data_IF_726481138516
#
_entry.id   IF_726481138516
#
_cell.length_a   1.000
_cell.length_b   1.000
_cell.length_c   1.000
_cell.angle_alpha   90.00
_cell.angle_beta   90.00
_cell.angle_gamma   90.00
#
_symmetry.space_group_name_H-M   'P 1'
#
loop_
_entity.id
_entity.type
_entity.pdbx_description
1 polymer ?
#
# COMPACT_ATOMS: atom_id res chain seq x y z
N UNK A 1 -9.55 -20.97 -17.99
CA UNK A 1 -10.12 -20.08 -18.69
C UNK A 1 -8.74 -18.36 -18.04
N UNK A 2 -8.30 -17.70 -18.90
CA UNK A 2 -7.09 -16.73 -17.86
C UNK A 2 -8.43 -15.39 -17.58
N UNK A 3 -7.97 -15.11 -16.33
CA UNK A 3 -8.55 -14.21 -15.54
C UNK A 3 -8.40 -13.09 -16.67
N UNK A 4 -8.95 -12.27 -16.19
CA UNK A 4 -9.08 -11.02 -17.42
C UNK A 4 -7.99 -9.97 -16.29
N UNK A 5 -7.00 -9.81 -16.74
CA UNK A 5 -6.17 -8.62 -15.76
C UNK A 5 -6.12 -7.13 -16.77
N UNK A 6 -6.00 -6.16 -15.65
CA UNK A 6 -5.81 -4.87 -15.89
C UNK A 6 -4.51 -4.37 -15.47
N UNK A 7 -4.26 -3.43 -15.82
CA UNK A 7 -2.93 -2.34 -14.95
C UNK A 7 -3.38 -1.08 -13.91
N UNK A 8 -2.98 -1.35 -13.08
CA UNK A 8 -2.89 -0.20 -11.47
C UNK A 8 -1.99 0.02 -10.92
N UNK A 9 -2.03 0.69 -10.13
CA UNK A 9 -0.68 1.67 -9.43
C UNK A 9 -1.22 1.78 -8.03
N UNK A 10 0.49 1.45 -7.49
CA UNK A 10 -0.07 1.78 -5.95
C UNK A 10 1.05 2.50 -5.21
N UNK A 11 0.92 3.92 -4.56
CA UNK A 11 2.08 4.65 -4.13
C UNK A 11 1.78 4.97 -2.83
N UNK A 12 2.92 5.02 -1.96
CA UNK A 12 2.98 5.18 -0.71
C UNK A 12 4.36 6.73 -0.67
N UNK A 13 4.01 7.42 -0.46
CA UNK A 13 4.85 8.21 0.02
C UNK A 13 4.97 9.15 1.43
N UNK A 14 6.14 9.27 2.08
CA UNK A 14 6.97 10.03 3.16
C UNK A 14 8.22 10.39 3.13
N UNK A 15 8.05 11.18 4.08
CA UNK A 15 9.34 12.48 4.33
C UNK A 15 10.61 10.97 4.08
N UNK A 16 10.57 9.93 4.56
CA UNK A 16 11.81 9.08 4.35
C UNK A 16 12.13 7.87 3.41
N UNK A 17 10.45 7.31 2.72
CA UNK A 17 10.35 6.40 1.69
C UNK A 17 9.33 7.06 0.54
N UNK A 18 9.58 6.67 -0.92
CA UNK A 18 8.50 6.88 -1.88
C UNK A 18 8.59 5.19 -2.37
N UNK A 19 7.27 5.16 -2.56
CA UNK A 19 7.26 3.86 -3.51
C UNK A 19 6.06 4.37 -4.53
N UNK A 20 6.18 3.79 -5.37
CA UNK A 20 5.89 3.76 -6.53
C UNK A 20 5.51 2.26 -7.15
N UNK A 21 4.24 1.64 -7.39
CA UNK A 21 4.55 0.12 -8.01
C UNK A 21 3.28 -0.37 -9.09
N UNK A 22 3.75 -0.21 -10.34
CA UNK A 22 2.65 -0.55 -11.18
C UNK A 22 2.31 -1.85 -11.10
N UNK A 23 1.56 -2.80 -11.22
CA UNK A 23 1.61 -3.99 -11.02
C UNK A 23 -0.39 -4.76 -12.08
N UNK A 24 0.01 -5.36 -12.65
CA UNK A 24 -1.31 -6.49 -13.60
C UNK A 24 -2.38 -6.66 -12.29
N UNK A 25 -3.67 -6.69 -12.16
CA UNK A 25 -4.06 -7.63 -11.41
C UNK A 25 -5.42 -7.73 -11.66
N UNK A 26 -5.89 -8.95 -11.23
CA UNK A 26 -7.50 -9.58 -12.27
C UNK A 26 -8.34 -8.97 -11.64
N UNK A 27 -9.70 -9.26 -12.41
CA UNK A 27 -10.50 -8.37 -12.82
C UNK A 27 -11.53 -8.68 -11.28
N UNK A 28 -12.26 -7.56 -10.47
CA UNK A 28 -12.61 -8.12 -9.32
C UNK A 28 -11.54 -7.86 -8.21
N UNK A 29 -10.39 -7.57 -8.22
CA UNK A 29 -9.24 -7.38 -7.15
C UNK A 29 -9.91 -5.89 -6.15
N UNK A 30 -9.67 -5.91 -4.92
CA UNK A 30 -9.94 -4.97 -3.99
C UNK A 30 -8.82 -4.53 -3.76
N UNK A 31 -8.90 -2.94 -3.44
CA UNK A 31 -8.54 -2.39 -2.70
C UNK A 31 -7.01 -2.79 -2.12
N UNK A 32 -7.62 -3.83 -1.02
CA UNK A 32 -6.76 -4.16 -0.01
C UNK A 32 -5.69 -5.37 -0.69
N UNK A 33 -6.51 -6.27 -1.40
CA UNK A 33 -5.32 -7.29 -2.58
C UNK A 33 -4.64 -6.62 -3.04
N UNK A 34 -4.85 -5.18 -4.07
CA UNK A 34 -3.73 -5.08 -4.48
C UNK A 34 -2.58 -4.22 -3.87
N UNK A 35 -2.82 -3.85 -2.38
CA UNK A 35 -1.95 -3.49 -1.79
C UNK A 35 -1.42 -4.56 -1.14
N UNK A 36 -1.56 -5.59 -0.89
CA UNK A 36 -0.96 -6.82 -0.50
C UNK A 36 0.64 -7.23 -1.54
N UNK A 37 -0.70 -7.17 -2.57
CA UNK A 37 -0.54 -7.78 -3.84
C UNK A 37 1.20 -6.74 -4.54
N UNK A 38 1.34 -5.64 -3.91
CA UNK A 38 2.29 -4.65 -4.46
C UNK A 38 3.39 -4.24 -3.69
N UNK A 39 3.26 -5.77 -2.59
CA UNK A 39 4.45 -5.77 -1.43
C UNK A 39 4.86 -4.33 -0.53
N UNK A 40 3.60 -3.23 -0.92
CA UNK A 40 4.74 -2.12 -0.15
C UNK A 40 4.60 -2.26 1.30
N UNK A 41 3.78 -2.88 1.88
CA UNK A 41 3.37 -3.01 3.78
C UNK A 41 5.24 -4.07 3.91
N UNK A 42 5.60 -4.92 3.36
CA UNK A 42 7.00 -5.44 3.11
C UNK A 42 8.12 -4.33 2.72
N UNK A 43 7.79 -3.66 1.95
CA UNK A 43 9.15 -2.47 1.67
C UNK A 43 9.41 -1.56 2.83
N UNK A 44 8.39 -0.79 3.21
CA UNK A 44 7.99 -0.25 4.14
C UNK A 44 7.60 -0.56 5.89
N UNK A 45 8.53 -0.96 6.44
CA UNK A 45 8.05 -1.99 7.57
C UNK A 45 7.97 -1.10 8.82
N UNK A 46 6.62 -1.80 9.10
CA UNK A 46 5.69 -0.71 10.49
C UNK A 46 5.14 -0.02 9.95
N UNK A 47 4.22 -0.16 8.69
CA UNK A 47 3.06 0.09 7.96
C UNK A 47 2.35 -0.74 8.09
N UNK A 48 1.29 -0.31 8.66
CA UNK A 48 -0.49 -1.06 9.22
C UNK A 48 -0.99 -0.35 8.44
N UNK A 49 -1.82 -1.58 7.19
CA UNK A 49 -2.70 -1.21 6.31
C UNK A 49 -4.21 -0.80 7.16
N UNK A 50 -4.42 -1.00 8.08
CA UNK A 50 -5.58 -0.70 9.19
C UNK A 50 -5.21 0.45 9.90
N UNK A 51 -4.31 1.23 9.74
CA UNK A 51 -3.95 2.32 10.44
C UNK A 51 -4.09 3.70 9.30
N UNK A 52 -3.78 3.34 7.89
CA UNK A 52 -3.94 4.08 6.76
C UNK A 52 -5.12 4.52 6.60
N UNK A 53 -5.03 5.93 5.98
CA UNK A 53 -6.18 6.17 4.50
C UNK A 53 -5.71 5.64 3.75
N UNK A 54 -6.67 4.73 2.64
CA UNK A 54 -6.97 4.93 0.98
C UNK A 54 -7.49 5.59 0.36
N UNK A 55 -6.95 6.09 -0.74
CA UNK A 55 -7.96 6.85 -1.54
C UNK A 55 -7.50 6.70 -3.02
N UNK A 56 -8.25 6.39 -4.09
CA UNK A 56 -7.74 6.28 -5.70
C UNK A 56 -8.12 8.25 -6.16
N UNK A 57 -7.59 8.67 -6.64
CA UNK A 57 -7.20 9.93 -7.25
C UNK A 57 -8.01 11.14 -6.14
N UNK A 58 -7.15 10.86 -5.07
CA UNK A 58 -7.05 11.75 -3.89
C UNK A 58 -8.50 11.82 -3.46
N UNK A 59 -9.50 10.76 -3.59
CA UNK A 59 -10.78 10.47 -3.05
C UNK A 59 -10.37 9.11 -1.93
N UNK A 60 -10.92 9.53 -1.12
CA UNK A 60 -10.63 8.37 0.00
C UNK A 60 -11.71 7.28 -0.28
N UNK A 61 -11.19 5.55 -0.35
CA UNK A 61 -11.83 4.70 -0.46
C UNK A 61 -12.06 3.66 0.70
N UNK A 62 -12.54 2.68 0.96
CA UNK A 62 -12.66 1.58 2.13
C UNK A 62 -11.82 0.85 1.10
N UNK A 63 -11.70 -0.25 1.92
CA UNK A 63 -10.30 -1.38 1.60
C UNK A 63 -11.34 -2.50 0.44
N UNK A 64 -12.64 -2.32 0.82
CA UNK A 64 -13.15 -3.62 -0.10
C UNK A 64 -13.63 -2.90 -1.60
N UNK A 65 -13.16 -1.31 -1.58
CA UNK A 65 -13.54 -1.03 -2.85
C UNK A 65 -12.89 -1.91 -4.11
N UNK A 66 -12.99 -1.96 -5.21
CA UNK A 66 -13.30 -2.83 -6.68
C UNK A 66 -12.46 -2.02 -7.23
N UNK A 67 -11.36 -2.21 -7.89
CA UNK A 67 -10.25 -1.43 -8.95
C UNK A 67 -11.18 -1.83 -10.14
N UNK A 68 -10.57 -0.65 -10.73
CA UNK A 68 -10.64 -0.59 -12.17
C UNK A 68 -8.98 -0.23 -12.82
N UNK A 69 -9.32 -0.94 -14.06
CA UNK A 69 -8.00 -0.48 -15.38
C UNK A 69 -7.75 1.06 -15.03
N UNK A 70 -6.45 1.28 -14.84
CA UNK A 70 -5.56 2.62 -14.78
C UNK A 70 -5.96 3.48 -13.14
N UNK A 71 -6.43 2.58 -11.92
CA UNK A 71 -6.58 3.32 -10.60
C UNK A 71 -5.25 3.29 -10.47
N UNK A 72 -5.08 4.25 -9.74
CA UNK A 72 -4.24 4.77 -9.04
C UNK A 72 -4.51 4.61 -7.28
N UNK A 73 -4.13 3.76 -6.57
CA UNK A 73 -4.20 3.78 -4.87
C UNK A 73 -2.65 4.38 -4.42
N UNK A 74 -3.57 5.30 -3.41
CA UNK A 74 -2.70 6.16 -2.68
C UNK A 74 -3.08 5.92 -1.14
N UNK A 75 -2.18 5.44 -0.85
CA UNK A 75 -1.82 4.95 0.56
C UNK A 75 -1.11 6.44 1.69
N UNK A 76 -2.36 6.91 2.60
CA UNK A 76 -1.62 8.51 3.37
C UNK A 76 -1.53 7.93 4.61
N UNK A 77 -0.47 8.64 5.36
CA UNK A 77 0.06 8.14 7.01
C UNK A 77 -1.82 8.98 7.39
N UNK A 78 -2.02 8.79 8.74
CA UNK A 78 -3.20 9.61 9.64
C UNK A 78 -2.11 10.56 9.78
N UNK A 79 -2.91 11.64 9.81
CA UNK A 79 -2.12 12.75 10.34
C UNK A 79 -1.85 13.12 11.94
N UNK A 80 -2.74 12.16 12.90
CA UNK A 80 -2.20 12.28 14.28
C UNK A 80 -0.68 10.97 13.99
N UNK A 81 0.22 11.83 13.96
CA UNK A 81 1.63 11.23 14.21
C UNK A 81 1.51 10.52 15.79
N UNK A 82 0.96 8.74 16.01
CA UNK A 82 1.41 9.02 17.25
C UNK A 82 2.58 8.25 17.27
N UNK A 83 3.43 8.93 18.93
CA UNK A 83 4.92 8.61 18.99
C UNK A 83 5.21 7.23 18.74
N UNK A 84 4.33 6.53 19.05
CA UNK A 84 4.70 5.10 19.42
C UNK A 84 5.23 3.99 18.66
N UNK A 85 5.45 4.54 17.14
CA UNK A 85 6.00 3.61 16.38
C UNK A 85 7.22 3.23 15.60
N UNK A 86 7.95 4.65 16.32
CA UNK A 86 9.14 4.85 15.50
C UNK A 86 10.40 3.90 16.40
N UNK A 87 10.21 2.73 16.76
CA UNK A 87 11.11 2.55 17.90
C UNK A 87 10.91 0.90 17.82
N UNK A 88 10.78 0.34 16.44
CA UNK A 88 11.45 -1.37 16.15
C UNK A 88 12.20 -0.91 14.52
N UNK A 89 13.04 -0.48 14.56
CA UNK A 89 14.22 -0.50 13.59
C UNK A 89 15.47 -0.46 13.68
N UNK A 90 15.84 -1.50 14.98
CA UNK A 90 17.43 -2.05 14.56
C UNK A 90 17.47 -3.36 15.58
N UNK A 91 16.99 -4.24 14.74
CA UNK A 91 18.14 -5.60 14.98
C UNK A 91 17.89 -6.81 13.95
N UNK A 92 18.72 -6.40 13.29
CA UNK A 92 20.05 -7.33 12.45
C UNK A 92 20.74 -7.32 13.43
N UNK A 93 20.81 -8.08 14.09
CA UNK A 93 22.59 -9.04 14.66
C UNK A 93 22.57 -10.07 13.19
N UNK A 94 23.97 -9.55 13.07
CA UNK A 94 24.53 -10.84 11.96
C UNK A 94 25.26 -11.64 12.64
N UNK A 95 25.36 -12.87 12.74
CA UNK A 95 26.22 -13.86 13.01
C UNK A 95 28.11 -13.87 12.85
N UNK A 96 28.79 -13.39 13.63
CA UNK A 96 30.18 -13.91 13.16
C UNK A 96 30.90 -14.30 14.25
#
# INVERSE_FOLDING_TARGET
MAAETFSIQVCYASDAVQFLRELQVPAGTTLEQAVALSGVLQEVPGLELSQLQTGIYAKKKPLDTLLRAHDRIELYRPLIADPKNARRRRKTPAPG
#
